data_IF_955026810618
#
_entry.id   IF_955026810618
#
_cell.length_a   1.000
_cell.length_b   1.000
_cell.length_c   1.000
_cell.angle_alpha   90.00
_cell.angle_beta   90.00
_cell.angle_gamma   90.00
#
_symmetry.space_group_name_H-M   'P 1'
#
loop_
_entity.id
_entity.type
_entity.pdbx_description
1 polymer ?
#
# COMPACT_ATOMS: atom_id res chain seq x y z
N UNK A 1 14.99 -1.41 18.50
CA UNK A 1 13.94 -0.83 17.70
C UNK A 1 13.45 -2.21 17.09
N UNK A 2 11.90 -2.17 16.97
CA UNK A 2 11.57 -3.07 16.41
C UNK A 2 11.58 -3.35 14.86
N UNK A 3 12.31 -4.40 13.83
CA UNK A 3 12.43 -3.93 12.80
C UNK A 3 10.94 -4.40 12.17
N UNK A 4 10.16 -3.01 11.70
CA UNK A 4 8.78 -3.68 11.30
C UNK A 4 9.50 -4.33 9.77
N UNK A 5 8.61 -5.80 9.30
CA UNK A 5 8.74 -6.62 8.78
C UNK A 5 8.13 -5.78 7.05
N UNK A 6 9.01 -6.66 6.21
CA UNK A 6 8.44 -6.24 5.12
C UNK A 6 6.95 -6.53 4.67
N UNK A 7 6.79 -8.02 5.03
CA UNK A 7 5.28 -8.36 4.17
C UNK A 7 5.10 -8.74 2.92
N UNK A 8 5.66 -9.27 2.14
CA UNK A 8 6.24 -9.47 0.88
C UNK A 8 4.48 -10.09 0.06
N UNK A 9 4.14 -9.10 -0.79
CA UNK A 9 2.95 -10.11 -1.81
C UNK A 9 3.64 -9.74 -3.28
N UNK A 10 2.37 -10.33 -3.86
CA UNK A 10 2.93 -10.33 -5.46
C UNK A 10 2.53 -8.96 -6.12
N UNK A 11 3.55 -8.21 -7.51
CA UNK A 11 3.63 -7.07 -7.39
C UNK A 11 2.36 -6.49 -8.03
N UNK A 12 2.18 -5.02 -7.33
CA UNK A 12 1.23 -4.21 -7.93
C UNK A 12 1.51 -3.35 -8.60
N UNK A 13 0.81 -2.39 -9.69
CA UNK A 13 0.94 -1.16 -10.28
C UNK A 13 0.13 0.07 -9.37
N UNK A 14 0.67 0.40 -9.27
CA UNK A 14 0.00 1.76 -7.89
C UNK A 14 -0.08 3.09 -8.83
N UNK A 15 -1.21 3.41 -8.72
CA UNK A 15 -1.04 5.19 -9.23
C UNK A 15 -0.34 6.18 -8.63
N UNK A 16 0.62 6.88 -8.90
CA UNK A 16 0.76 7.80 -8.22
C UNK A 16 0.40 9.23 -8.21
N UNK A 17 0.44 10.36 -7.63
CA UNK A 17 0.13 11.67 -7.72
C UNK A 17 0.54 12.32 -9.56
N UNK A 18 1.65 11.24 -9.73
CA UNK A 18 1.77 11.97 -11.17
C UNK A 18 1.49 10.90 -11.94
N UNK A 19 0.13 11.48 -12.90
CA UNK A 19 -0.87 10.39 -13.72
C UNK A 19 0.01 9.84 -14.57
N UNK A 20 1.03 10.12 -15.14
CA UNK A 20 1.78 8.81 -15.92
C UNK A 20 2.69 8.76 -15.37
N UNK A 21 2.84 8.64 -13.93
CA UNK A 21 3.97 7.63 -13.52
C UNK A 21 3.12 6.59 -12.51
N UNK A 22 3.09 5.16 -13.06
CA UNK A 22 2.97 4.21 -12.36
C UNK A 22 4.28 4.03 -10.93
N UNK A 23 3.64 3.12 -9.94
CA UNK A 23 4.90 2.21 -9.14
C UNK A 23 4.42 0.96 -9.13
N UNK A 24 5.68 0.19 -9.15
CA UNK A 24 5.68 -1.23 -8.57
C UNK A 24 5.78 -1.68 -7.28
N UNK A 25 5.37 -1.91 -6.64
CA UNK A 25 5.07 -2.50 -5.52
C UNK A 25 5.02 -4.34 -4.43
N UNK A 26 5.92 -4.15 -4.01
CA UNK A 26 5.88 -5.96 -3.67
C UNK A 26 5.62 -6.29 -2.14
N UNK A 27 5.35 -4.94 -1.18
CA UNK A 27 5.42 -5.65 -0.22
C UNK A 27 4.45 -4.27 0.70
N UNK A 28 3.93 -4.93 1.60
CA UNK A 28 3.18 -3.94 2.64
C UNK A 28 3.84 -2.77 3.23
N UNK A 29 5.31 -2.70 3.56
CA UNK A 29 5.97 -1.78 4.01
C UNK A 29 5.53 -0.76 2.57
N UNK A 30 6.70 -1.20 1.74
CA UNK A 30 6.67 -0.18 0.29
C UNK A 30 5.33 0.61 -0.04
N UNK A 31 4.19 -0.28 0.06
CA UNK A 31 3.17 0.09 -0.06
C UNK A 31 2.45 1.17 0.58
N UNK A 32 2.97 1.66 1.86
CA UNK A 32 2.51 2.20 2.69
C UNK A 32 3.45 3.27 3.01
N UNK A 33 4.88 3.33 2.27
CA UNK A 33 5.51 4.62 2.09
C UNK A 33 5.06 5.16 1.23
N UNK A 34 4.66 4.52 0.01
CA UNK A 34 4.08 5.10 -1.23
C UNK A 34 3.18 5.71 -1.08
N UNK A 35 2.03 5.27 -0.23
CA UNK A 35 0.60 5.78 -0.07
C UNK A 35 0.96 7.44 0.86
N UNK A 36 1.98 7.26 1.72
CA UNK A 36 2.16 8.68 2.64
C UNK A 36 3.10 9.56 2.12
N UNK A 37 3.66 9.20 0.84
CA UNK A 37 4.93 9.77 0.18
C UNK A 37 3.94 10.64 -1.30
N UNK A 38 3.63 9.74 -2.03
CA UNK A 38 3.37 10.15 -3.45
C UNK A 38 1.25 9.07 -4.19
N UNK A 39 0.99 9.37 -3.02
CA UNK A 39 -0.77 9.27 -3.40
C UNK A 39 -1.53 10.16 -4.04
N UNK A 40 -2.10 9.93 -5.15
CA UNK A 40 -2.60 10.84 -6.06
C UNK A 40 -3.86 11.48 -5.99
N UNK A 41 -5.04 11.38 -4.68
CA UNK A 41 -5.42 11.51 -4.08
C UNK A 41 -5.77 12.04 -2.50
N UNK A 42 -5.73 13.23 -2.10
CA UNK A 42 -5.50 13.42 -0.82
C UNK A 42 -6.74 13.35 0.11
N UNK A 43 -7.54 12.65 -0.27
CA UNK A 43 -8.42 11.76 1.23
C UNK A 43 -10.16 11.43 0.07
N UNK A 44 -9.75 9.83 0.23
CA UNK A 44 -10.63 8.98 -0.54
C UNK A 44 -11.04 7.88 0.28
N UNK A 45 -12.13 6.88 0.04
CA UNK A 45 -12.18 6.21 0.73
C UNK A 45 -11.63 5.11 0.60
N UNK A 46 -11.29 5.32 -0.60
CA UNK A 46 -9.44 3.95 -1.32
C UNK A 46 -8.66 4.08 -0.26
N UNK A 47 -7.91 5.35 -0.07
CA UNK A 47 -7.31 6.00 0.48
C UNK A 47 -7.30 5.47 2.10
N UNK A 48 -8.23 5.88 2.67
CA UNK A 48 -8.79 5.37 4.13
C UNK A 48 -8.41 3.65 4.39
N UNK A 49 -9.54 3.04 3.55
CA UNK A 49 -9.10 1.40 3.55
C UNK A 49 -7.83 1.06 2.98
N UNK A 50 -7.01 1.43 2.65
CA UNK A 50 -6.05 0.83 1.92
C UNK A 50 -4.58 1.13 3.04
N UNK A 51 -4.64 2.57 3.68
CA UNK A 51 -4.12 2.62 4.81
C UNK A 51 -4.31 1.73 6.07
N UNK A 52 -5.82 1.46 6.12
CA UNK A 52 -6.54 0.38 7.32
C UNK A 52 -5.64 -0.96 7.00
N UNK A 53 -5.62 -1.51 5.76
CA UNK A 53 -5.26 -2.75 5.05
C UNK A 53 -3.86 -2.90 5.67
N UNK A 54 -3.09 -1.91 5.05
CA UNK A 54 -1.56 -2.17 5.30
C UNK A 54 -1.07 -1.84 6.54
N UNK A 55 -1.78 -0.81 7.53
CA UNK A 55 -1.51 -1.67 8.79
C UNK A 55 -2.18 -2.24 9.66
N UNK A 56 -3.24 -2.93 9.32
CA UNK A 56 -3.07 -4.26 9.80
C UNK A 56 -2.08 -5.41 9.31
N UNK A 57 -2.05 -5.48 7.84
CA UNK A 57 -0.37 -6.27 7.85
C UNK A 57 0.69 -5.72 8.05
N UNK A 58 1.08 -4.76 8.58
CA UNK A 58 2.28 -4.62 9.38
C UNK A 58 2.29 -5.28 10.82
N UNK A 59 0.60 -5.04 11.28
CA UNK A 59 0.62 -5.57 12.88
C UNK A 59 0.34 -6.84 13.08
N UNK A 60 0.38 -7.65 11.59
CA UNK A 60 0.14 -8.92 11.68
C UNK A 60 -1.54 -10.01 11.60
N UNK A 61 -2.24 -8.82 11.66
CA UNK A 61 -3.66 -8.99 12.26
C UNK A 61 -4.28 -9.60 10.73
N UNK A 62 -3.68 -9.01 9.54
CA UNK A 62 -4.27 -9.24 8.41
C UNK A 62 -2.94 -10.06 7.33
N UNK A 63 -3.15 -10.60 6.40
CA UNK A 63 -2.06 -11.21 5.40
C UNK A 63 -1.92 -10.10 4.77
N UNK A 64 -0.59 -10.10 4.02
CA UNK A 64 0.55 -9.50 2.44
C UNK A 64 -0.76 -9.68 1.32
N UNK A 65 -1.48 -10.53 1.21
CA UNK A 65 -1.81 -10.97 0.62
C UNK A 65 -3.29 -10.46 0.11
N UNK A 66 -4.32 -10.15 1.50
CA UNK A 66 -5.27 -9.63 1.76
C UNK A 66 -5.16 -7.79 1.62
N UNK A 67 -4.13 -7.59 2.35
CA UNK A 67 -3.70 -5.95 1.95
C UNK A 67 -3.65 -5.50 0.53
N UNK A 68 -2.92 -6.34 -0.31
CA UNK A 68 -2.81 -6.25 -1.82
C UNK A 68 -3.77 -5.89 -2.09
N UNK A 69 -5.35 -6.12 -1.63
CA UNK A 69 -6.43 -6.27 -2.68
C UNK A 69 -7.13 -4.98 -2.32
N UNK A 70 -6.69 -4.18 -1.37
CA UNK A 70 -6.82 -2.28 -1.11
C UNK A 70 -6.70 -1.75 -2.29
N UNK A 71 -5.25 -1.86 -2.53
CA UNK A 71 -4.32 -0.91 -3.58
C UNK A 71 -5.01 -0.87 -4.52
N UNK A 72 -5.40 0.26 -5.22
CA UNK A 72 -6.01 0.61 -6.06
C UNK A 72 -5.00 0.33 -7.52
N UNK A 73 -5.98 -0.99 -8.82
CA UNK A 73 -5.33 -1.14 -9.66
C UNK A 73 -5.22 0.18 -10.53
N UNK A 74 -4.21 0.21 -11.51
CA UNK A 74 -4.44 0.75 -12.53
C UNK A 74 -3.82 0.19 -13.67
#
# INVERSE_FOLDING_TARGET
>A
MPTIEERPFKEVRVMTSQPSRMRVVTSALQAAELILTDWPIEESEILTATKHALLKSLEGELSPGAARFALPYG
#
